data_IF_283539059482
#
_entry.id   IF_283539059482
#
_cell.length_a   1.000
_cell.length_b   1.000
_cell.length_c   1.000
_cell.angle_alpha   90.00
_cell.angle_beta   90.00
_cell.angle_gamma   90.00
#
_symmetry.space_group_name_H-M   'P 1'
#
loop_
_entity.id
_entity.type
_entity.pdbx_description
1 polymer ?
#
# COMPACT_ATOMS: atom_id res chain seq x y z
N UNK A 1 -8.39 -11.05 -10.90
CA UNK A 1 -7.86 -12.74 -9.97
C UNK A 1 -6.70 -12.74 -8.91
N UNK A 2 -7.49 -12.69 -8.06
CA UNK A 2 -5.90 -12.97 -6.65
C UNK A 2 -4.86 -14.41 -7.61
N UNK A 3 -4.15 -13.88 -7.55
CA UNK A 3 -3.15 -15.13 -8.21
C UNK A 3 -2.94 -16.40 -6.96
N UNK A 4 -3.16 -17.75 -7.74
CA UNK A 4 -2.62 -18.78 -6.51
C UNK A 4 -1.54 -18.10 -5.74
N UNK A 5 -1.65 -19.24 -4.71
CA UNK A 5 -0.17 -18.98 -4.13
C UNK A 5 0.60 -20.11 -4.11
N UNK A 6 2.13 -19.38 -4.95
CA UNK A 6 3.21 -20.05 -5.08
C UNK A 6 4.14 -20.65 -4.19
N UNK A 7 4.32 -21.67 -3.88
CA UNK A 7 5.82 -22.25 -2.68
C UNK A 7 6.68 -21.71 -3.66
N UNK A 8 7.20 -20.57 -2.12
CA UNK A 8 8.47 -19.71 -2.98
C UNK A 8 9.93 -20.26 -1.89
N UNK A 9 10.83 -20.75 -2.04
CA UNK A 9 12.02 -20.69 -0.88
C UNK A 9 12.74 -19.44 -0.53
N UNK A 10 12.79 -19.63 0.42
CA UNK A 10 13.20 -18.23 1.35
C UNK A 10 13.72 -18.60 2.70
N UNK A 11 15.05 -17.55 2.62
CA UNK A 11 15.83 -17.64 3.73
C UNK A 11 15.46 -16.86 4.70
N UNK A 12 15.17 -17.35 5.87
CA UNK A 12 15.02 -16.19 7.05
C UNK A 12 16.21 -17.29 7.98
N UNK A 13 15.94 -15.89 9.24
CA UNK A 13 17.06 -16.37 10.33
C UNK A 13 16.75 -17.52 10.95
N UNK A 14 17.49 -18.37 11.50
CA UNK A 14 17.17 -19.75 11.58
C UNK A 14 16.92 -19.73 13.35
N UNK A 15 17.16 -18.75 14.23
CA UNK A 15 16.98 -18.41 15.97
C UNK A 15 15.63 -17.62 15.75
N UNK A 16 15.17 -16.72 14.66
CA UNK A 16 13.79 -16.54 14.61
C UNK A 16 12.78 -17.10 13.91
N UNK A 17 13.82 -18.48 13.29
CA UNK A 17 12.59 -19.37 12.72
C UNK A 17 12.37 -20.31 14.12
N UNK A 18 12.81 -20.30 15.03
CA UNK A 18 12.84 -21.47 16.18
C UNK A 18 11.84 -20.64 17.16
N UNK A 19 12.24 -19.21 17.17
CA UNK A 19 11.22 -18.22 18.11
C UNK A 19 9.86 -18.63 17.50
N UNK A 20 9.59 -18.20 15.86
CA UNK A 20 7.95 -18.08 15.52
C UNK A 20 7.77 -19.31 15.72
N UNK A 21 8.21 -20.97 15.76
CA UNK A 21 7.65 -22.02 15.50
C UNK A 21 7.45 -22.49 16.83
N UNK A 22 8.52 -21.60 18.16
CA UNK A 22 8.10 -22.02 19.69
C UNK A 22 6.53 -21.47 20.02
N UNK A 23 6.05 -20.30 19.36
CA UNK A 23 5.04 -19.04 19.59
C UNK A 23 4.32 -20.08 18.73
N UNK A 24 3.97 -21.12 17.77
CA UNK A 24 3.21 -22.14 16.98
C UNK A 24 2.62 -20.85 16.01
N UNK A 25 3.35 -19.74 15.16
CA UNK A 25 3.16 -18.76 14.43
C UNK A 25 3.17 -19.47 12.99
N UNK A 26 2.22 -18.70 12.48
CA UNK A 26 1.40 -19.48 11.08
C UNK A 26 2.46 -18.74 10.27
N UNK A 27 3.64 -18.58 9.57
CA UNK A 27 4.82 -18.16 9.17
C UNK A 27 4.29 -17.61 7.79
N UNK A 28 3.65 -18.41 7.07
CA UNK A 28 3.36 -18.32 5.59
C UNK A 28 2.30 -17.08 5.78
N UNK A 29 1.23 -17.13 6.44
CA UNK A 29 0.10 -15.80 7.02
C UNK A 29 1.19 -14.67 7.19
N UNK A 30 1.67 -14.50 8.13
CA UNK A 30 2.50 -13.62 8.18
C UNK A 30 3.23 -12.93 7.58
N UNK A 31 3.67 -13.50 6.89
CA UNK A 31 4.72 -12.95 5.42
C UNK A 31 3.54 -12.87 4.64
N UNK A 32 3.11 -13.57 3.96
CA UNK A 32 1.73 -12.87 3.74
C UNK A 32 0.95 -11.17 3.93
N UNK A 33 0.81 -11.08 4.69
CA UNK A 33 0.38 -10.12 5.56
C UNK A 33 0.92 -9.41 5.51
N UNK A 34 2.17 -9.42 6.05
CA UNK A 34 3.17 -8.11 5.81
C UNK A 34 3.81 -7.83 4.24
N UNK A 35 4.07 -8.92 3.30
CA UNK A 35 4.31 -8.45 2.78
C UNK A 35 3.39 -8.01 1.19
N UNK A 36 1.97 -8.14 1.85
CA UNK A 36 1.06 -7.12 1.21
C UNK A 36 0.74 -6.25 1.19
N UNK A 37 1.04 -5.08 3.32
CA UNK A 37 1.56 -4.24 4.02
C UNK A 37 2.61 -3.32 2.89
N UNK A 38 3.62 -3.90 2.80
CA UNK A 38 4.77 -3.76 2.12
C UNK A 38 4.48 -2.93 0.70
N UNK A 39 4.11 -4.04 -0.16
CA UNK A 39 3.63 -3.54 -1.53
C UNK A 39 2.72 -2.34 -2.08
N UNK A 40 1.51 -2.76 -0.85
CA UNK A 40 0.41 -1.67 -0.95
C UNK A 40 1.36 -0.24 -0.55
N UNK A 41 2.23 -0.40 0.53
CA UNK A 41 2.68 1.06 0.63
C UNK A 41 3.71 1.48 -0.40
N UNK A 42 4.74 0.66 -1.02
CA UNK A 42 5.45 1.03 -2.02
C UNK A 42 4.58 1.55 -3.09
N UNK A 43 3.43 0.85 -3.94
CA UNK A 43 2.34 1.01 -4.48
C UNK A 43 1.97 2.76 -4.48
N UNK A 44 1.68 2.35 -2.90
CA UNK A 44 1.20 3.92 -3.07
C UNK A 44 1.95 4.93 -3.04
N UNK A 45 3.31 5.02 -2.56
CA UNK A 45 4.53 6.04 -2.91
C UNK A 45 5.19 6.13 -4.32
N UNK A 46 4.86 4.76 -4.78
CA UNK A 46 5.12 5.06 -6.45
C UNK A 46 4.33 5.85 -7.24
N UNK A 47 2.98 6.02 -6.72
CA UNK A 47 1.49 6.38 -7.37
C UNK A 47 1.70 8.30 -6.64
N UNK A 48 1.93 8.86 -5.82
CA UNK A 48 1.73 9.16 -5.19
C UNK A 48 3.00 10.59 -6.07
N UNK A 49 3.99 9.39 -6.29
CA UNK A 49 5.61 10.36 -7.19
C UNK A 49 5.30 10.40 -8.57
N UNK A 50 4.24 9.60 -9.06
CA UNK A 50 3.75 9.85 -10.76
C UNK A 50 2.74 10.63 -11.00
N UNK A 51 1.91 10.68 -10.11
CA UNK A 51 1.01 11.53 -9.97
C UNK A 51 1.34 12.69 -9.42
N UNK A 52 2.19 13.17 -8.87
CA UNK A 52 2.34 14.20 -7.58
C UNK A 52 2.21 15.58 -9.29
N UNK A 53 2.62 16.07 -10.27
CA UNK A 53 2.36 16.99 -11.18
C UNK A 53 1.04 17.01 -11.80
N UNK A 54 0.00 15.91 -11.94
CA UNK A 54 -1.16 15.86 -11.90
C UNK A 54 -1.98 16.80 -10.56
N UNK A 55 -1.87 16.57 -9.62
CA UNK A 55 -2.30 16.86 -8.28
C UNK A 55 -2.02 18.52 -8.15
N UNK A 56 -0.45 18.40 -8.84
CA UNK A 56 0.13 20.21 -8.33
C UNK A 56 -1.06 20.99 -9.47
N UNK A 57 -1.58 20.23 -10.46
CA UNK A 57 -2.35 20.96 -11.52
C UNK A 57 -3.70 20.97 -11.52
N UNK A 58 -3.92 20.12 -11.17
CA UNK A 58 -5.59 20.11 -10.44
C UNK A 58 -5.45 21.17 -9.15
N UNK A 59 -4.56 20.89 -8.11
CA UNK A 59 -4.75 22.19 -7.37
C UNK A 59 -4.62 23.33 -8.04
N UNK A 60 -3.39 23.94 -8.19
CA UNK A 60 -3.69 25.00 -9.27
C UNK A 60 -4.94 25.67 -10.06
N UNK A 61 -5.63 24.36 -10.76
CA UNK A 61 -7.04 24.87 -10.79
C UNK A 61 -7.76 25.03 -10.16
N UNK A 62 -7.83 24.36 -9.06
CA UNK A 62 -8.92 24.60 -7.72
C UNK A 62 -8.75 25.76 -6.89
N UNK A 63 -7.42 26.31 -7.47
CA UNK A 63 -7.31 27.50 -6.62
C UNK A 63 -7.38 28.76 -7.09
N UNK A 64 -7.62 28.85 -8.61
CA UNK A 64 -7.67 29.49 -9.55
C UNK A 64 -9.10 29.69 -10.20
N UNK A 65 -9.87 28.42 -10.12
CA UNK A 65 -11.61 28.28 -11.14
C UNK A 65 -12.28 27.79 -9.86
N UNK A 66 -11.76 27.90 -8.58
CA UNK A 66 -12.88 27.31 -7.11
C UNK A 66 -12.97 25.88 -7.00
N UNK A 67 -13.92 25.18 -6.01
CA UNK A 67 -14.25 24.09 -6.66
C UNK A 67 -15.39 23.70 -6.98
N UNK A 68 -15.61 22.71 -7.58
CA UNK A 68 -17.24 22.89 -8.32
C UNK A 68 -18.63 23.04 -7.23
N UNK A 69 -18.16 22.49 -5.89
CA UNK A 69 -19.20 22.28 -5.23
C UNK A 69 -19.72 24.28 -4.66
N UNK A 70 -18.62 24.77 -5.17
CA UNK A 70 -18.48 26.04 -4.21
C UNK A 70 -19.90 27.13 -4.34
N UNK A 71 -20.52 26.77 -5.65
CA UNK A 71 -21.96 27.29 -6.13
C UNK A 71 -23.05 26.31 -5.06
N UNK A 72 -22.23 25.31 -4.90
CA UNK A 72 -23.73 24.06 -4.92
C UNK A 72 -23.72 24.24 -3.08
N UNK A 73 -22.97 24.38 -2.11
CA UNK A 73 -22.65 25.11 -1.00
C UNK A 73 -23.88 25.96 -0.40
N UNK A 74 -24.94 25.67 -0.55
CA UNK A 74 -26.36 26.61 -0.42
C UNK A 74 -27.01 26.11 0.00
N UNK A 75 -27.78 24.89 0.79
CA UNK A 75 -28.90 24.28 1.93
C UNK A 75 -29.01 24.14 2.34
#
# INVERSE_FOLDING_TARGET
>A
MPAAKKPTNLSINSDLLAQARAEKLNLSRVLEERLVEIVRERGRAAWLTRNRAALEAYNERIGQEGVFSEGLRKY
#
